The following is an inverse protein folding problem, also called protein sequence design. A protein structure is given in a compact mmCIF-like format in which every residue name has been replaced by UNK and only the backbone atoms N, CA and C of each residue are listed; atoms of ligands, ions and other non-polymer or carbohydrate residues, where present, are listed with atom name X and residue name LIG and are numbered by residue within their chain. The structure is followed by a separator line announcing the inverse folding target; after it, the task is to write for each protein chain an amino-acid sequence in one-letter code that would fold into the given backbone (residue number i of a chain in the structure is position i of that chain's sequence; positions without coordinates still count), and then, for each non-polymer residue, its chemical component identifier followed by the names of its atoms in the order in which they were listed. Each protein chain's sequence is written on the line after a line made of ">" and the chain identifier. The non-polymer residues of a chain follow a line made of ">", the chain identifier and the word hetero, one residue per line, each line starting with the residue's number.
data_IF_382342814745
#
_entry.id   IF_382342814745
#
_cell.length_a   1.000
_cell.length_b   1.000
_cell.length_c   1.000
_cell.angle_alpha   90.00
_cell.angle_beta   90.00
_cell.angle_gamma   90.00
#
_symmetry.space_group_name_H-M   'P 1'
#
loop_
_entity.id
_entity.type
_entity.pdbx_description
1 polymer ?
#
# COMPACT_ATOMS: atom_id res chain seq x y z
N UNK A 1 -17.85 -20.26 -6.81
CA UNK A 1 -19.13 -19.55 -6.15
C UNK A 1 -18.74 -17.95 -6.07
N UNK A 2 -19.57 -16.79 -6.05
CA UNK A 2 -19.03 -16.20 -5.89
C UNK A 2 -19.54 -15.11 -4.56
N UNK A 3 -19.04 -15.36 -3.56
CA UNK A 3 -19.60 -14.38 -2.18
C UNK A 3 -19.33 -13.23 -2.36
N UNK A 4 -20.55 -12.23 -2.35
CA UNK A 4 -20.21 -11.03 -2.03
C UNK A 4 -19.69 -10.75 -0.52
N UNK A 5 -19.25 -9.64 -0.99
CA UNK A 5 -19.16 -9.14 0.52
C UNK A 5 -19.92 -8.18 1.01
N UNK A 6 -20.67 -8.38 1.91
CA UNK A 6 -22.13 -7.62 2.35
C UNK A 6 -21.79 -7.04 3.40
N UNK A 7 -21.51 -6.07 3.66
CA UNK A 7 -21.50 -4.51 4.69
C UNK A 7 -22.39 -4.43 5.39
N UNK A 8 -22.70 -4.68 6.67
CA UNK A 8 -24.11 -4.57 7.65
C UNK A 8 -24.29 -3.26 7.36
N UNK A 9 -25.73 -3.32 6.89
CA UNK A 9 -26.75 -2.35 6.97
C UNK A 9 -27.13 -1.51 8.50
N UNK A 10 -26.64 -0.54 8.88
CA UNK A 10 -27.68 0.10 9.76
C UNK A 10 -27.41 2.33 9.77
N UNK A 11 -27.69 2.49 9.30
CA UNK A 11 -27.76 3.95 9.46
C UNK A 11 -27.08 5.09 9.15
N UNK A 12 -27.58 5.57 7.80
CA UNK A 12 -27.07 6.68 7.22
C UNK A 12 -26.36 7.24 6.71
N UNK A 13 -26.45 7.82 5.85
CA UNK A 13 -25.40 8.82 5.12
C UNK A 13 -24.26 7.95 3.91
N UNK A 14 -24.74 7.49 3.07
CA UNK A 14 -23.75 7.41 1.71
C UNK A 14 -23.05 8.39 1.02
N UNK A 15 -22.14 8.52 1.36
CA UNK A 15 -21.09 9.67 0.59
C UNK A 15 -20.86 9.06 -0.92
N UNK A 16 -21.74 9.57 -1.76
CA UNK A 16 -21.08 9.51 -3.12
C UNK A 16 -20.02 10.23 -3.23
N UNK A 17 -18.59 9.75 -3.47
CA UNK A 17 -17.61 10.52 -3.79
C UNK A 17 -17.46 10.72 -5.36
N UNK A 18 -18.65 11.62 -5.23
CA UNK A 18 -18.19 12.64 -6.98
C UNK A 18 -17.07 13.24 -7.31
N UNK A 19 -16.15 12.48 -8.51
CA UNK A 19 -14.55 12.89 -8.57
C UNK A 19 -15.05 14.07 -9.71
N UNK A 20 -15.11 15.13 -9.11
CA UNK A 20 -15.09 16.36 -10.27
C UNK A 20 -13.62 16.72 -10.59
N UNK A 21 -13.83 16.54 -11.76
CA UNK A 21 -12.33 16.81 -12.52
C UNK A 21 -12.85 18.21 -13.05
N UNK A 22 -12.42 19.34 -12.04
CA UNK A 22 -12.23 20.48 -13.24
C UNK A 22 -11.09 20.95 -12.95
N UNK A 23 -10.09 21.17 -13.55
CA UNK A 23 -8.89 22.51 -13.36
C UNK A 23 -7.71 21.90 -13.19
N UNK A 24 -7.17 20.96 -13.40
CA UNK A 24 -5.29 21.10 -13.08
C UNK A 24 -5.33 21.13 -14.44
N UNK A 25 -4.61 22.34 -14.72
CA UNK A 25 -3.84 22.50 -15.44
C UNK A 25 -2.74 21.45 -15.96
N UNK A 26 -2.61 20.10 -16.64
CA UNK A 26 -1.29 19.50 -16.89
C UNK A 26 -0.09 20.50 -17.86
N UNK A 27 0.94 20.68 -17.07
CA UNK A 27 2.02 21.24 -17.69
C UNK A 27 2.46 20.56 -18.72
N UNK A 28 2.15 21.05 -20.18
CA UNK A 28 2.56 19.93 -21.19
C UNK A 28 3.91 19.86 -21.64
N UNK A 29 4.87 19.95 -21.08
CA UNK A 29 6.03 19.48 -20.88
C UNK A 29 7.25 18.15 -20.65
N UNK A 30 5.44 17.37 -20.39
CA UNK A 30 5.90 15.80 -20.30
C UNK A 30 6.19 15.25 -21.56
N UNK A 31 7.37 15.08 -22.62
CA UNK A 31 7.49 14.43 -23.42
C UNK A 31 6.73 13.53 -23.60
N UNK A 32 5.43 13.39 -24.69
CA UNK A 32 4.95 11.69 -24.60
C UNK A 32 5.94 10.60 -24.18
N UNK A 33 6.18 10.22 -23.67
CA UNK A 33 7.27 9.05 -23.36
C UNK A 33 5.86 7.83 -23.23
N UNK A 34 5.84 7.12 -24.58
CA UNK A 34 4.70 5.88 -24.28
C UNK A 34 5.66 4.65 -23.24
N UNK A 35 4.79 4.76 -22.25
CA UNK A 35 5.14 3.70 -21.24
C UNK A 35 5.08 2.48 -21.72
N UNK A 36 6.30 1.38 -21.58
CA UNK A 36 6.57 0.45 -22.18
C UNK A 36 6.49 -0.90 -21.61
N UNK A 37 6.65 -0.61 -20.53
CA UNK A 37 6.68 -1.64 -19.17
C UNK A 37 6.13 -1.21 -17.77
N UNK A 38 5.40 -2.39 -17.31
CA UNK A 38 4.50 -1.76 -15.64
C UNK A 38 4.95 -3.01 -15.26
N UNK A 39 5.41 -3.43 -13.97
CA UNK A 39 5.77 -4.42 -13.59
C UNK A 39 5.32 -4.38 -12.02
N UNK A 40 4.75 -5.16 -11.01
CA UNK A 40 4.43 -5.48 -9.87
C UNK A 40 5.44 -6.13 -9.63
N UNK A 41 6.71 -6.29 -8.50
CA UNK A 41 7.60 -7.13 -8.24
C UNK A 41 8.10 -7.00 -6.45
N UNK A 42 8.39 -7.77 -5.70
CA UNK A 42 8.68 -7.69 -4.83
C UNK A 42 10.31 -6.63 -4.16
N UNK A 43 9.63 -6.06 -3.30
CA UNK A 43 11.11 -4.99 -3.16
C UNK A 43 12.73 -5.87 -2.59
N UNK A 44 13.34 -4.93 -3.07
CA UNK A 44 14.55 -5.39 -2.92
C UNK A 44 15.55 -4.37 -2.22
N UNK A 45 16.56 -4.07 -1.53
CA UNK A 45 16.78 -3.69 -0.71
C UNK A 45 17.91 -2.39 -1.18
N UNK A 46 18.59 -2.64 -2.12
CA UNK A 46 18.62 -1.86 -3.89
C UNK A 46 17.67 -0.59 -4.35
N UNK A 47 16.29 -0.91 -3.89
CA UNK A 47 15.05 0.08 -4.36
C UNK A 47 14.88 0.91 -3.53
N UNK A 48 15.93 0.95 -2.05
CA UNK A 48 15.18 2.21 -1.39
C UNK A 48 15.64 3.69 -1.40
N UNK A 49 16.43 3.76 -2.07
CA UNK A 49 16.80 5.28 -2.50
C UNK A 49 15.86 5.54 -3.46
N UNK A 50 15.31 4.82 -4.42
CA UNK A 50 14.25 5.25 -5.01
C UNK A 50 12.97 5.37 -4.91
N UNK A 51 12.49 4.56 -3.94
CA UNK A 51 11.39 4.36 -3.18
C UNK A 51 11.15 5.54 -2.10
N UNK A 52 12.27 5.64 -1.21
CA UNK A 52 12.16 6.71 -0.41
C UNK A 52 11.91 8.59 -1.10
N UNK A 53 12.56 8.35 -2.54
CA UNK A 53 12.33 9.53 -3.08
C UNK A 53 11.11 10.05 -3.77
N UNK A 54 10.39 8.58 -4.30
CA UNK A 54 9.11 8.19 -4.78
C UNK A 54 8.16 8.82 -3.45
N UNK A 55 8.43 8.27 -2.30
CA UNK A 55 7.54 8.47 -1.26
C UNK A 55 7.18 10.29 -0.83
N UNK A 56 8.77 10.63 -0.91
CA UNK A 56 8.55 12.46 -1.02
C UNK A 56 7.64 12.97 -1.84
N UNK A 57 7.76 12.76 -2.97
CA UNK A 57 6.34 13.03 -3.75
C UNK A 57 5.06 12.73 -3.71
N UNK A 58 4.41 11.69 -3.17
CA UNK A 58 3.09 11.97 -2.28
C UNK A 58 3.20 12.44 -1.68
N UNK A 59 3.68 12.35 -0.34
CA UNK A 59 3.96 13.42 0.72
C UNK A 59 4.55 14.24 0.92
N UNK A 60 4.38 15.79 0.11
CA UNK A 60 5.01 17.22 -0.51
C UNK A 60 4.96 17.37 0.99
N UNK A 61 4.26 17.39 2.08
CA UNK A 61 3.70 18.62 3.14
C UNK A 61 5.02 18.17 3.72
N UNK A 62 5.39 17.07 4.32
CA UNK A 62 6.59 17.22 4.95
C UNK A 62 5.93 16.58 6.16
N UNK A 63 4.83 15.86 6.03
CA UNK A 63 4.80 15.61 7.70
C UNK A 63 4.59 14.56 8.13
N UNK A 64 4.76 13.33 7.11
CA UNK A 64 5.53 12.42 7.06
C UNK A 64 6.67 11.66 6.54
N UNK A 65 7.91 10.98 7.60
CA UNK A 65 8.65 10.60 7.47
C UNK A 65 8.62 9.61 6.65
N UNK A 66 9.51 9.01 5.77
CA UNK A 66 9.39 7.84 5.03
C UNK A 66 10.10 6.25 6.14
N UNK A 67 10.07 5.22 6.03
CA UNK A 67 10.76 3.97 6.63
C UNK A 67 12.08 4.47 6.64
N UNK A 68 12.74 4.19 7.47
CA UNK A 68 14.19 3.87 7.81
C UNK A 68 15.00 2.68 6.75
N UNK A 69 15.71 3.06 6.32
CA UNK A 69 16.58 1.58 5.71
C UNK A 69 16.65 0.26 6.59
N UNK A 70 16.79 0.67 8.20
CA UNK A 70 16.77 -0.05 8.69
C UNK A 70 15.59 -0.98 8.63
N UNK A 71 14.39 -0.57 8.87
CA UNK A 71 13.04 -1.17 9.02
C UNK A 71 12.20 -1.68 7.42
N UNK A 72 13.34 -0.96 6.41
CA UNK A 72 12.79 -1.89 5.15
C UNK A 72 14.09 -2.98 5.32
N UNK A 73 14.79 -3.41 5.80
CA UNK A 73 15.50 -4.46 6.06
C UNK A 73 15.04 -5.53 6.80
N UNK A 74 14.51 -5.20 8.26
CA UNK A 74 13.85 -5.38 8.95
C UNK A 74 12.72 -6.24 8.23
N UNK A 75 11.66 -5.30 7.57
CA UNK A 75 10.69 -6.12 6.80
C UNK A 75 10.99 -7.22 5.76
N UNK A 76 11.81 -6.88 5.16
CA UNK A 76 12.62 -7.50 3.91
C UNK A 76 12.90 -8.80 4.62
N UNK A 77 14.00 -9.00 5.79
CA UNK A 77 14.17 -10.22 6.46
C UNK A 77 13.06 -10.77 7.11
N UNK A 78 12.02 -10.45 7.48
CA UNK A 78 10.99 -11.28 8.31
C UNK A 78 9.85 -11.92 7.58
N UNK A 79 9.47 -10.78 6.13
CA UNK A 79 8.36 -11.19 5.19
C UNK A 79 8.60 -10.65 3.67
N UNK A 80 9.43 -10.72 2.79
CA UNK A 80 9.89 -10.54 1.69
C UNK A 80 9.06 -10.51 0.69
N UNK A 81 8.46 -11.53 0.66
CA UNK A 81 7.13 -11.66 -0.52
C UNK A 81 6.22 -10.35 -0.59
N UNK A 82 5.61 -10.22 1.22
CA UNK A 82 4.80 -9.01 1.60
C UNK A 82 5.24 -7.74 1.11
N UNK A 83 6.25 -7.51 0.48
CA UNK A 83 6.93 -6.23 -0.01
C UNK A 83 7.13 -6.06 -1.08
N UNK A 84 6.38 -5.53 -1.53
CA UNK A 84 6.32 -4.77 -3.13
C UNK A 84 6.28 -3.91 -3.89
N UNK A 85 6.74 -3.26 -4.99
CA UNK A 85 7.02 -2.07 -5.53
C UNK A 85 6.08 -2.25 -6.71
N UNK A 86 5.84 -1.10 -7.17
CA UNK A 86 5.51 -0.86 -8.44
C UNK A 86 6.37 -0.11 -9.55
N UNK A 87 6.93 -0.73 -10.61
CA UNK A 87 7.75 -0.08 -11.31
C UNK A 87 7.47 0.21 -12.68
N UNK A 88 7.37 1.62 -13.37
CA UNK A 88 7.13 1.83 -14.72
C UNK A 88 8.42 2.27 -15.17
N UNK A 89 8.81 1.56 -16.47
CA UNK A 89 10.12 1.92 -17.04
C UNK A 89 11.27 2.03 -16.44
N UNK A 90 11.40 1.14 -15.72
CA UNK A 90 12.72 1.28 -14.22
C UNK A 90 12.34 1.75 -13.40
N UNK A 91 11.67 3.10 -12.91
CA UNK A 91 10.89 3.74 -12.22
C UNK A 91 10.32 3.56 -10.87
N UNK A 92 10.69 3.40 -9.49
CA UNK A 92 9.96 2.74 -8.94
C UNK A 92 8.89 3.68 -8.81
N UNK A 93 7.62 3.63 -8.65
CA UNK A 93 6.43 4.83 -8.79
C UNK A 93 5.59 4.07 -7.56
N UNK A 94 5.17 3.26 -6.71
CA UNK A 94 4.76 2.98 -5.70
C UNK A 94 4.91 1.69 -4.64
N UNK A 95 4.41 1.52 -3.73
CA UNK A 95 4.97 0.39 -3.10
C UNK A 95 3.40 -0.06 -2.03
N UNK A 96 3.70 -1.07 -1.98
CA UNK A 96 2.46 -1.60 -0.67
C UNK A 96 3.62 -2.57 -0.11
N UNK A 97 3.97 -2.16 1.47
CA UNK A 97 4.35 -2.75 2.64
C UNK A 97 3.35 -3.55 3.54
N UNK A 98 3.70 -5.24 4.47
CA UNK A 98 2.66 -5.75 4.75
C UNK A 98 3.49 -6.57 5.45
N UNK A 99 2.27 -6.68 7.20
CA UNK A 99 2.84 -7.99 7.91
C UNK A 99 1.83 -8.94 8.07
N UNK A 100 2.19 -9.98 8.25
CA UNK A 100 1.18 -11.02 8.82
C UNK A 100 0.78 -10.79 10.45
N UNK A 101 -0.52 -10.69 11.09
CA UNK A 101 -1.10 -10.56 11.82
C UNK A 101 -2.23 -11.65 12.46
N UNK A 102 -2.56 -11.88 13.14
CA UNK A 102 -4.00 -12.01 13.59
C UNK A 102 -5.30 -11.70 13.32
N UNK A 103 -6.61 -12.23 13.02
CA UNK A 103 -7.39 -11.19 13.25
C UNK A 103 -8.20 -10.76 14.62
N UNK A 104 -8.06 -11.53 15.31
CA UNK A 104 -7.90 -11.69 16.82
C UNK A 104 -7.09 -10.48 17.54
N UNK A 105 -6.24 -10.42 16.90
CA UNK A 105 -4.95 -9.06 17.39
C UNK A 105 -5.72 -7.57 17.34
N UNK A 106 -6.73 -7.95 15.68
CA UNK A 106 -7.03 -6.35 15.06
C UNK A 106 -8.25 -6.31 14.40
N UNK A 107 -9.47 -6.83 15.41
CA UNK A 107 -10.69 -6.76 14.87
C UNK A 107 -11.72 -5.73 15.77
N UNK A 108 -11.13 -5.02 16.62
CA UNK A 108 -11.24 -4.45 17.72
C UNK A 108 -10.47 -3.33 17.51
N UNK A 109 -10.91 -1.97 17.96
CA UNK A 109 -9.99 -0.65 17.83
C UNK A 109 -8.68 -0.87 18.08
N UNK A 110 -7.54 -0.44 17.26
CA UNK A 110 -6.27 -0.72 17.15
C UNK A 110 -5.62 0.91 16.92
N UNK A 111 -4.35 0.83 17.44
CA UNK A 111 -3.52 2.09 16.75
C UNK A 111 -2.59 1.23 16.24
N UNK A 112 -2.21 2.08 14.87
CA UNK A 112 -1.17 1.96 13.91
C UNK A 112 -0.02 1.64 14.44
N UNK A 113 0.93 1.91 15.70
CA UNK A 113 1.87 1.65 16.65
C UNK A 113 1.55 0.50 17.03
N UNK A 114 0.01 -0.22 17.73
CA UNK A 114 0.00 -1.35 18.43
C UNK A 114 -0.03 -2.36 16.83
N UNK A 115 -0.59 -2.28 15.88
CA UNK A 115 -0.05 -3.22 15.11
C UNK A 115 0.87 -3.60 14.22
N UNK A 116 2.50 -2.18 14.47
CA UNK A 116 3.36 -2.18 13.68
C UNK A 116 4.15 -2.79 14.65
N UNK A 117 3.81 -2.90 16.06
CA UNK A 117 4.49 -2.88 17.32
C UNK A 117 5.67 -1.61 17.92
N UNK A 118 5.51 -0.52 17.51
CA UNK A 118 6.33 0.45 17.30
C UNK A 118 6.88 0.47 15.87
N UNK A 119 7.06 0.51 15.51
CA UNK A 119 7.50 0.33 13.82
C UNK A 119 8.83 -0.57 13.81
N UNK A 120 8.63 -1.88 15.23
CA UNK A 120 9.41 -2.77 15.20
C UNK A 120 9.71 -3.97 14.16
N UNK A 121 8.04 -4.01 14.15
CA UNK A 121 7.66 -5.16 13.11
C UNK A 121 7.22 -6.56 13.79
N UNK A 122 7.59 -6.13 15.12
CA UNK A 122 7.96 -7.92 16.44
C UNK A 122 6.04 -8.23 16.20
N UNK A 123 5.51 -7.61 15.92
CA UNK A 123 3.93 -8.23 15.76
C UNK A 123 3.11 -9.14 14.62
N UNK A 124 4.90 -9.22 13.56
CA UNK A 124 4.40 -10.11 12.70
C UNK A 124 4.49 -11.53 13.00
N UNK A 125 3.48 -12.07 12.45
CA UNK A 125 3.18 -13.81 12.63
C UNK A 125 2.79 -14.20 11.56
N UNK A 126 4.10 -15.48 10.77
CA UNK A 126 4.11 -16.30 10.37
C UNK A 126 2.71 -17.19 9.84
N UNK A 127 2.33 -17.47 11.19
CA UNK A 127 1.30 -18.19 11.43
C UNK A 127 0.24 -17.39 11.53
N UNK A 128 -0.29 -16.30 11.25
CA UNK A 128 -1.28 -15.52 11.26
C UNK A 128 -2.02 -15.68 10.49
N UNK A 129 -3.55 -15.11 10.59
CA UNK A 129 -4.68 -15.31 9.30
C UNK A 129 -4.74 -13.97 8.51
N UNK A 130 -4.26 -12.67 8.83
CA UNK A 130 -4.37 -11.58 7.90
C UNK A 130 -3.48 -11.19 7.09
N UNK A 131 -3.44 -10.81 5.94
CA UNK A 131 -2.29 -9.72 5.45
C UNK A 131 -2.71 -8.22 5.93
N UNK A 132 -1.68 -7.88 7.01
CA UNK A 132 -2.19 -6.27 7.07
C UNK A 132 -1.01 -5.36 6.57
N UNK A 133 -1.78 -4.24 5.57
CA UNK A 133 -1.25 -3.58 4.70
C UNK A 133 -0.25 -1.94 5.96
N UNK A 134 0.55 -1.87 6.14
CA UNK A 134 0.97 -1.20 6.75
C UNK A 134 1.66 0.54 6.07
N UNK A 135 1.84 0.18 4.59
CA UNK A 135 1.80 1.44 3.50
C UNK A 135 1.46 0.91 2.45
N UNK A 136 1.32 1.92 1.56
CA UNK A 136 0.16 1.73 0.23
C UNK A 136 0.32 3.23 -0.27
N UNK A 137 1.29 3.83 -1.24
CA UNK A 137 0.96 4.27 -1.98
C UNK A 137 1.30 4.30 -3.79
N UNK A 138 0.80 5.48 -4.70
CA UNK A 138 1.35 5.52 -5.73
C UNK A 138 1.93 7.04 -6.26
N UNK A 139 2.52 7.16 -6.69
CA UNK A 139 3.38 8.58 -7.11
C UNK A 139 2.32 8.89 -7.81
N UNK A 140 1.87 10.35 -7.61
CA UNK A 140 1.08 11.11 -8.30
C UNK A 140 1.12 11.04 -9.92
N UNK A 141 2.20 11.58 -10.42
CA UNK A 141 2.26 11.58 -11.53
C UNK A 141 2.32 10.32 -12.69
N UNK A 142 2.19 9.33 -11.64
CA UNK A 142 0.88 7.43 -12.39
C UNK A 142 0.01 7.03 -11.65
N UNK A 143 -0.59 8.40 -11.33
CA UNK A 143 -1.89 7.55 -11.11
C UNK A 143 -2.91 7.58 -12.57
N UNK A 144 -3.91 6.96 -12.61
CA UNK A 144 -4.68 6.78 -13.40
C UNK A 144 -4.32 5.65 -14.52
N UNK A 145 -3.40 4.67 -14.44
CA UNK A 145 -2.68 3.83 -14.94
C UNK A 145 -2.81 2.25 -14.26
N UNK A 146 -4.04 2.96 -13.37
CA UNK A 146 -4.22 1.56 -12.68
C UNK A 146 -3.47 0.44 -11.74
N UNK A 147 -1.80 1.32 -11.63
CA UNK A 147 -1.76 1.04 -10.72
C UNK A 147 -1.69 0.06 -9.52
N UNK A 148 -2.37 1.16 -8.40
CA UNK A 148 -3.26 0.15 -7.30
C UNK A 148 -3.66 -0.87 -7.87
N UNK A 149 -4.49 -1.36 -8.77
CA UNK A 149 -5.42 -2.45 -8.75
C UNK A 149 -4.24 -3.44 -8.46
N UNK A 150 -3.34 -3.32 -9.71
CA UNK A 150 -2.43 -3.89 -10.06
C UNK A 150 -1.69 -4.48 -8.90
N UNK A 151 -1.16 -3.94 -7.72
CA UNK A 151 -0.50 -4.13 -6.58
C UNK A 151 -1.51 -4.66 -5.59
N UNK A 152 -3.02 -4.63 -5.72
CA UNK A 152 -3.98 -5.51 -4.93
C UNK A 152 -4.54 -6.83 -5.38
N UNK A 153 -4.61 -6.86 -6.63
CA UNK A 153 -3.83 -8.58 -7.52
C UNK A 153 -3.01 -9.11 -7.16
N UNK A 154 -1.66 -8.52 -7.03
CA UNK A 154 -0.51 -9.09 -6.55
C UNK A 154 -1.04 -9.71 -5.25
N UNK A 155 -1.63 -9.03 -4.50
CA UNK A 155 -1.58 -9.13 -2.71
C UNK A 155 -2.68 -10.07 -2.40
N UNK A 156 -3.70 -9.95 -3.60
CA UNK A 156 -4.78 -11.31 -3.31
C UNK A 156 -4.09 -12.49 -3.78
N UNK A 157 -3.34 -13.19 -4.91
CA UNK A 157 -2.49 -13.56 -5.00
C UNK A 157 -1.58 -14.41 -3.67
N UNK A 158 -1.40 -13.22 -3.11
CA UNK A 158 -0.43 -13.63 -2.32
C UNK A 158 -1.21 -14.14 -0.79
N UNK A 159 -2.16 -13.86 -0.92
CA UNK A 159 -2.98 -13.67 0.07
C UNK A 159 -3.47 -15.82 0.06
N UNK A 160 -3.71 -16.08 -1.16
CA UNK A 160 -4.40 -17.58 -1.68
C UNK A 160 -3.26 -18.02 -1.39
N UNK A 161 -1.84 -18.13 -1.61
CA UNK A 161 -0.89 -18.58 -1.79
C UNK A 161 -0.61 -19.09 0.09
N UNK A 162 -0.44 -18.25 0.77
CA UNK A 162 0.12 -18.38 2.12
C UNK A 162 -1.44 -18.76 2.86
N UNK A 163 -2.74 -19.11 2.56
CA UNK A 163 -3.89 -19.28 3.03
C UNK A 163 -4.26 -17.79 4.35
N UNK A 164 -4.75 -16.91 3.77
CA UNK A 164 -4.22 -15.68 4.51
C UNK A 164 -6.23 -15.57 4.32
N UNK A 165 -6.92 -15.35 4.78
CA UNK A 165 -8.48 -15.27 5.20
C UNK A 165 -8.56 -13.57 4.32
N UNK A 166 -8.11 -13.08 4.62
CA UNK A 166 -8.12 -11.51 4.44
C UNK A 166 -7.15 -10.16 3.94
N UNK A 167 -7.37 -9.49 3.75
CA UNK A 167 -6.34 -7.75 3.40
C UNK A 167 -7.03 -7.00 4.43
N UNK A 168 -6.04 -6.10 4.98
CA UNK A 168 -6.70 -5.03 6.47
C UNK A 168 -5.80 -4.07 6.23
N UNK A 169 -5.88 -2.64 6.22
CA UNK A 169 -5.62 -2.06 6.37
C UNK A 169 -6.05 -1.16 7.20
N UNK A 170 -5.02 0.05 7.78
CA UNK A 170 -5.45 1.33 8.25
C UNK A 170 -5.56 2.30 7.48
N UNK A 171 -6.69 3.39 7.08
CA UNK A 171 -6.86 4.57 6.22
C UNK A 171 -6.47 5.77 7.23
N UNK A 172 -5.86 6.95 6.84
CA UNK A 172 -5.47 8.55 7.45
C UNK A 172 -7.06 8.67 6.32
N UNK A 173 -8.00 9.41 7.72
CA UNK A 173 -9.20 10.18 6.78
C UNK A 173 -8.57 11.24 6.92
N UNK A 174 -8.60 12.36 5.76
CA UNK A 174 -8.39 14.01 5.75
C UNK A 174 -8.63 14.52 6.47
N UNK A 175 -8.22 15.85 7.41
CA UNK A 175 -9.54 16.39 8.42
C UNK A 175 -10.21 15.94 9.54
N UNK A 176 -9.77 14.91 10.25
CA UNK A 176 -10.74 14.75 11.03
C UNK A 176 -9.42 15.11 12.37
#
# INVERSE_FOLDING_TARGET
>A
MKERLTFPSDGEQGLEISCNFAGVKYDEQMENQSITKIQVRPLQIEDYGQLAQSFRRVYSDGSDVFWTHEQIETLLRIFPEGQIVTVVDEKIVGCALSIIVNYDDVKNDHTYAQVTGKETFNTHNPKGNILYGIEVFIHPDYRGLRLARRMYEYRKDLCEKLNLKSIMFGGRIPHY
#
